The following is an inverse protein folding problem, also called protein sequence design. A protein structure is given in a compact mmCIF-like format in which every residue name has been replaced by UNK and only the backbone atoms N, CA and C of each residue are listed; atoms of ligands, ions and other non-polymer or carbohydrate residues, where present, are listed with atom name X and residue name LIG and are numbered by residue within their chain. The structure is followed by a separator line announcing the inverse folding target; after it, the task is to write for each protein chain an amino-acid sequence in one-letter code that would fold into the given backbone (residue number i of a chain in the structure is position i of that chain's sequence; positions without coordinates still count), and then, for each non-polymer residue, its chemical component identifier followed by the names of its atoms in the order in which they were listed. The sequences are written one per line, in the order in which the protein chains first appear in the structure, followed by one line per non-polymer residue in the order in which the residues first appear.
data_IF_260612027126
#
_entry.id   IF_260612027126
#
_cell.length_a   1.000
_cell.length_b   1.000
_cell.length_c   1.000
_cell.angle_alpha   90.00
_cell.angle_beta   90.00
_cell.angle_gamma   90.00
#
_symmetry.space_group_name_H-M   'P 1'
#
loop_
_entity.id
_entity.type
_entity.pdbx_description
1 polymer ?
#
# COMPACT_ATOMS: atom_id res chain seq x y z
N UNK A 1 14.32 5.61 19.58
CA UNK A 1 13.21 5.03 19.41
C UNK A 1 12.98 4.81 17.73
N UNK A 2 12.69 6.32 17.62
CA UNK A 2 11.53 6.76 16.24
C UNK A 2 12.94 5.78 14.96
N UNK A 3 13.84 6.39 15.18
CA UNK A 3 14.75 5.14 13.92
C UNK A 3 14.96 3.69 13.89
N UNK A 4 14.75 3.14 15.09
CA UNK A 4 14.30 1.63 15.62
C UNK A 4 12.96 0.81 15.42
N UNK A 5 11.55 1.92 15.65
CA UNK A 5 10.34 1.78 14.95
C UNK A 5 10.78 1.72 13.63
N UNK A 6 11.21 2.72 12.66
CA UNK A 6 11.22 2.90 11.69
C UNK A 6 11.65 1.30 10.36
N UNK A 7 13.03 1.19 11.20
CA UNK A 7 13.70 -0.12 10.72
C UNK A 7 12.76 -1.33 10.76
N UNK A 8 12.27 -1.29 12.10
CA UNK A 8 11.29 -2.71 12.56
C UNK A 8 9.62 -2.16 11.60
N UNK A 9 9.38 -1.56 11.50
CA UNK A 9 8.00 -1.04 10.45
C UNK A 9 8.37 -1.45 8.98
N UNK A 10 10.12 -1.66 8.75
CA UNK A 10 10.63 -1.68 7.43
C UNK A 10 10.96 -3.24 6.93
N UNK A 11 11.54 -4.10 8.01
CA UNK A 11 11.98 -5.36 8.28
C UNK A 11 9.75 -5.68 8.14
N UNK A 12 9.13 -5.75 9.04
CA UNK A 12 7.81 -6.42 8.63
C UNK A 12 7.29 -6.17 7.29
N UNK A 13 7.04 -4.90 6.34
CA UNK A 13 6.47 -4.50 5.68
C UNK A 13 7.51 -5.08 4.76
N UNK A 14 9.36 -5.43 4.15
CA UNK A 14 9.86 -6.24 3.36
C UNK A 14 9.50 -7.70 3.72
N UNK A 15 9.35 -8.54 4.91
CA UNK A 15 9.06 -9.67 4.99
C UNK A 15 7.59 -10.06 4.36
N UNK A 16 6.43 -9.00 4.88
CA UNK A 16 5.24 -8.84 4.49
C UNK A 16 5.09 -9.23 2.89
N UNK A 17 5.51 -8.56 2.05
CA UNK A 17 6.35 -8.30 0.67
C UNK A 17 6.92 -9.96 -0.22
N UNK A 18 7.85 -10.32 0.97
CA UNK A 18 8.49 -11.51 0.59
C UNK A 18 7.21 -13.04 0.50
N UNK A 19 6.69 -13.03 1.56
CA UNK A 19 5.72 -13.83 2.05
C UNK A 19 4.51 -13.48 1.34
N UNK A 20 4.01 -12.56 0.78
CA UNK A 20 2.81 -12.74 -0.36
C UNK A 20 3.17 -12.88 -2.00
N UNK A 21 4.49 -13.18 -1.74
CA UNK A 21 5.29 -13.02 -3.39
C UNK A 21 4.97 -11.81 -4.16
N UNK A 22 4.87 -10.61 -3.28
CA UNK A 22 4.75 -9.51 -4.35
C UNK A 22 5.82 -8.54 -4.45
N UNK A 23 7.03 -9.17 -4.41
CA UNK A 23 8.51 -9.46 -5.12
C UNK A 23 8.35 -10.31 -6.47
N UNK A 24 7.55 -10.82 -6.73
CA UNK A 24 7.72 -11.46 -8.41
C UNK A 24 6.77 -10.86 -9.21
N UNK A 25 7.10 -10.71 -9.99
CA UNK A 25 6.18 -9.61 -11.32
C UNK A 25 5.19 -10.33 -12.06
N UNK A 26 5.67 -11.74 -12.30
CA UNK A 26 4.68 -12.82 -12.63
C UNK A 26 3.48 -12.86 -11.79
N UNK A 27 3.62 -12.56 -10.35
CA UNK A 27 2.73 -12.73 -9.73
C UNK A 27 1.10 -11.31 -10.40
N UNK A 28 1.74 -10.32 -10.75
CA UNK A 28 0.67 -9.04 -11.10
C UNK A 28 0.35 -8.98 -12.43
N UNK A 29 1.46 -9.67 -13.64
CA UNK A 29 1.49 -10.11 -14.93
C UNK A 29 0.41 -11.04 -14.90
N UNK A 30 -0.01 -12.16 -13.93
CA UNK A 30 -0.87 -13.24 -14.00
C UNK A 30 -2.40 -12.91 -13.50
N UNK A 31 -2.38 -11.36 -12.48
CA UNK A 31 -3.90 -10.89 -12.29
C UNK A 31 -4.07 -10.34 -13.25
N UNK A 32 -3.55 -9.77 -14.39
CA UNK A 32 -3.25 -8.75 -15.60
C UNK A 32 -4.12 -9.09 -16.27
N UNK A 33 -3.58 -10.93 -16.33
CA UNK A 33 -4.13 -11.98 -17.95
C UNK A 33 -5.44 -12.13 -17.50
N UNK A 34 -6.35 -11.52 -17.57
CA UNK A 34 -7.60 -11.82 -17.47
C UNK A 34 -8.03 -12.70 -18.97
N UNK A 35 -7.52 -12.69 -19.56
CA UNK A 35 -7.80 -13.61 -20.91
C UNK A 35 -7.26 -14.85 -21.61
N UNK A 36 -5.98 -14.95 -20.53
CA UNK A 36 -4.99 -16.46 -20.39
C UNK A 36 -5.47 -17.10 -19.64
N UNK A 37 -4.09 -17.19 -18.35
CA UNK A 37 -4.18 -17.96 -17.36
C UNK A 37 -4.18 -17.04 -16.44
N UNK A 38 -5.26 -16.72 -15.83
CA UNK A 38 -5.79 -15.60 -15.01
C UNK A 38 -5.08 -15.92 -13.71
N UNK A 39 -4.12 -15.32 -12.55
CA UNK A 39 -4.63 -15.53 -11.25
C UNK A 39 -5.13 -14.84 -10.85
N UNK A 40 -6.17 -15.15 -9.79
CA UNK A 40 -6.70 -14.50 -8.74
C UNK A 40 -5.81 -14.09 -7.29
N UNK A 41 -5.08 -14.26 -7.06
CA UNK A 41 -4.29 -14.39 -5.58
C UNK A 41 -3.67 -13.14 -5.53
N UNK A 42 -3.24 -12.43 -6.31
CA UNK A 42 -3.35 -11.09 -5.67
C UNK A 42 -4.29 -10.05 -5.13
N UNK A 43 -5.81 -10.21 -5.82
CA UNK A 43 -7.27 -9.83 -5.43
C UNK A 43 -6.56 -9.74 -3.76
N UNK A 44 -6.68 -11.68 -3.22
CA UNK A 44 -6.45 -11.93 -1.83
C UNK A 44 -6.18 -10.86 -0.75
N UNK A 45 -4.53 -11.23 -1.43
CA UNK A 45 -3.67 -10.19 -0.92
C UNK A 45 -3.85 -8.74 -0.63
N UNK A 46 -4.64 -8.30 -2.03
CA UNK A 46 -4.77 -6.69 -1.85
C UNK A 46 -6.20 -6.41 -0.85
N UNK A 47 -7.17 -7.20 -1.03
CA UNK A 47 -8.17 -7.35 -0.35
C UNK A 47 -7.92 -7.06 1.46
N UNK A 48 -7.16 -8.24 1.62
CA UNK A 48 -6.65 -8.71 2.99
C UNK A 48 -5.53 -7.50 3.19
N UNK A 49 -4.90 -6.75 2.46
CA UNK A 49 -4.22 -5.69 3.00
C UNK A 49 -4.81 -4.50 3.43
N UNK A 50 -6.09 -4.28 2.25
CA UNK A 50 -6.93 -3.34 2.48
C UNK A 50 -7.77 -3.14 3.98
N UNK A 51 -8.62 -4.28 4.12
CA UNK A 51 -9.07 -4.31 5.25
C UNK A 51 -8.41 -4.72 6.77
N UNK A 52 -7.28 -4.91 6.68
CA UNK A 52 -6.13 -4.79 7.73
C UNK A 52 -5.93 -3.15 8.12
N UNK A 53 -5.78 -2.59 7.28
CA UNK A 53 -5.58 -0.94 6.59
C UNK A 53 -6.46 -0.09 7.34
N UNK A 54 -7.42 -0.60 7.09
CA UNK A 54 -9.29 -0.35 8.04
C UNK A 54 -8.93 0.66 9.24
N UNK A 55 -8.60 -0.36 9.70
CA UNK A 55 -8.91 0.03 11.29
C UNK A 55 -7.47 0.98 12.12
N UNK A 56 -6.61 0.33 11.15
CA UNK A 56 -5.49 1.62 12.17
C UNK A 56 -5.46 2.91 11.13
N UNK A 57 -5.89 2.55 10.18
CA UNK A 57 -6.25 4.24 9.61
C UNK A 57 -7.30 5.44 10.12
N UNK A 58 -8.11 4.09 10.41
CA UNK A 58 -9.42 5.65 10.98
C UNK A 58 -9.60 5.29 12.16
N UNK A 59 -8.38 4.76 12.81
CA UNK A 59 -8.07 5.04 14.46
C UNK A 59 -6.75 6.25 14.30
N UNK A 60 -6.26 6.30 13.32
CA UNK A 60 -5.26 7.08 13.01
C UNK A 60 -6.08 8.35 12.95
N UNK A 61 -7.13 8.57 11.62
CA UNK A 61 -7.93 9.82 11.42
C UNK A 61 -8.21 10.36 12.53
N UNK A 62 -8.45 10.06 13.80
CA UNK A 62 -8.88 10.77 14.93
C UNK A 62 -7.74 11.10 15.99
N UNK A 63 -6.88 11.12 15.63
CA UNK A 63 -5.28 11.43 16.31
C UNK A 63 -4.99 12.76 16.07
N UNK A 64 -4.15 13.76 16.31
CA UNK A 64 -3.08 14.98 15.94
C UNK A 64 -1.48 14.58 15.69
N UNK A 65 -1.66 13.31 16.73
CA UNK A 65 -0.35 12.96 16.92
C UNK A 65 -0.14 11.46 16.88
N UNK A 66 0.99 11.06 16.11
CA UNK A 66 1.22 9.62 16.00
C UNK A 66 2.06 8.78 17.29
N UNK A 67 2.24 8.02 17.94
CA UNK A 67 2.33 6.92 18.74
C UNK A 67 3.77 7.63 19.16
N UNK A 68 4.69 8.24 18.03
CA UNK A 68 6.28 8.75 18.68
C UNK A 68 5.85 10.21 18.61
N UNK A 69 5.06 10.60 18.77
CA UNK A 69 4.68 12.12 18.95
C UNK A 69 5.29 13.21 17.75
N UNK A 70 5.35 12.57 16.44
CA UNK A 70 5.35 12.99 15.44
C UNK A 70 3.88 14.01 15.27
N UNK A 71 4.30 14.87 14.54
CA UNK A 71 2.68 15.43 13.79
C UNK A 71 2.12 14.44 12.90
N UNK A 72 0.84 14.29 12.83
CA UNK A 72 -0.25 13.05 12.08
C UNK A 72 -0.05 13.91 10.54
N UNK A 73 0.89 13.09 9.64
CA UNK A 73 0.67 14.00 8.17
C UNK A 73 -0.37 13.27 7.24
N UNK A 74 -1.47 13.67 6.97
CA UNK A 74 -2.71 12.70 6.53
C UNK A 74 -3.06 13.57 5.33
N UNK A 75 -3.01 13.05 4.01
CA UNK A 75 -3.39 13.77 2.73
C UNK A 75 -5.09 14.45 2.92
N UNK A 76 -4.59 15.85 2.97
CA UNK A 76 -5.68 16.98 3.27
C UNK A 76 -6.76 17.22 1.26
N UNK A 77 -5.79 16.74 0.42
CA UNK A 77 -6.17 16.53 -1.09
C UNK A 77 -7.26 15.74 -1.36
N UNK A 78 -8.07 16.06 -1.81
CA UNK A 78 -9.22 14.64 -1.94
C UNK A 78 -9.71 14.97 -3.29
N UNK A 79 -9.16 16.05 -3.86
CA UNK A 79 -9.68 16.58 -5.14
C UNK A 79 -9.32 15.56 -6.11
N UNK A 80 -9.49 15.09 -7.63
CA UNK A 80 -8.30 14.50 -8.57
C UNK A 80 -8.07 15.30 -9.48
N UNK A 81 -6.70 15.65 -9.87
CA UNK A 81 -6.10 16.78 -10.54
C UNK A 81 -6.03 16.08 -11.51
N UNK A 82 -5.83 16.57 -12.85
CA UNK A 82 -5.22 16.22 -14.40
C UNK A 82 -3.33 16.03 -13.83
N UNK A 83 -2.43 16.51 -12.91
CA UNK A 83 -1.29 15.98 -12.28
C UNK A 83 -1.46 15.00 -11.71
N UNK A 84 -2.33 14.29 -11.00
CA UNK A 84 -2.56 13.15 -10.21
C UNK A 84 -3.07 12.06 -11.17
N UNK A 85 -3.74 12.20 -12.26
CA UNK A 85 -4.26 11.14 -13.34
C UNK A 85 -3.55 11.14 -14.27
N UNK A 86 -2.56 12.53 -14.90
CA UNK A 86 -1.38 12.45 -15.95
C UNK A 86 -0.23 11.77 -15.07
N UNK A 87 0.49 12.27 -14.11
CA UNK A 87 1.39 11.25 -13.31
C UNK A 87 0.76 9.93 -12.95
N UNK A 88 -0.25 9.34 -12.31
CA UNK A 88 -0.66 8.06 -12.31
C UNK A 88 -0.50 7.17 -13.55
N UNK A 89 -1.03 7.97 -14.35
CA UNK A 89 -0.90 7.12 -16.03
C UNK A 89 0.49 6.79 -16.39
N UNK A 90 1.56 7.77 -16.26
CA UNK A 90 3.07 7.79 -16.84
C UNK A 90 3.42 6.68 -16.21
N UNK A 91 3.44 6.57 -14.63
CA UNK A 91 3.69 5.73 -13.94
C UNK A 91 3.44 4.43 -13.89
N UNK A 92 2.29 4.51 -14.50
CA UNK A 92 1.49 2.81 -14.56
C UNK A 92 2.14 2.24 -15.78
N UNK A 93 2.72 2.74 -16.44
CA UNK A 93 3.08 2.81 -17.81
C UNK A 93 4.87 2.47 -18.11
N UNK A 94 5.34 2.90 -16.57
CA UNK A 94 6.68 2.33 -16.69
C UNK A 94 7.06 1.19 -15.59
#
# INVERSE_FOLDING_TARGET
MRKLTSFAAGLLFGMGLLLSGMTNPAKVIGFLDLAGAWDPSLALVMVGAIATAVLPFTWAKARTRSLLDAPMQLPAKRELDGRLIGGSLLFGVG
#
